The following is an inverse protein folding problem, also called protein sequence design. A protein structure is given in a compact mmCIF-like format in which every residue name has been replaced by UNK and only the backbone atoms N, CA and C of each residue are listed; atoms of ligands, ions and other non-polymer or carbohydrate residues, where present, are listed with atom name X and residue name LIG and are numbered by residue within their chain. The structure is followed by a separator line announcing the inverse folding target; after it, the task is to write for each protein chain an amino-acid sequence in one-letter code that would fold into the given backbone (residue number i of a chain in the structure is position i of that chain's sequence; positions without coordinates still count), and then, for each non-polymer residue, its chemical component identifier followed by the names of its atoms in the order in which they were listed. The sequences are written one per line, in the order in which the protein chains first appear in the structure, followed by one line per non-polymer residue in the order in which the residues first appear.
data_IF_784180995342
#
_entry.id   IF_784180995342
#
_cell.length_a   1.000
_cell.length_b   1.000
_cell.length_c   1.000
_cell.angle_alpha   90.00
_cell.angle_beta   90.00
_cell.angle_gamma   90.00
#
_symmetry.space_group_name_H-M   'P 1'
#
loop_
_entity.id
_entity.type
_entity.pdbx_description
1 polymer ?
#
# COMPACT_ATOMS: atom_id res chain seq x y z
N UNK A 1 19.01 -12.56 -48.47
CA UNK A 1 18.83 -11.36 -47.06
C UNK A 1 19.26 -10.46 -46.94
N UNK A 2 19.25 -8.89 -47.18
CA UNK A 2 20.18 -8.15 -46.35
C UNK A 2 19.71 -8.16 -45.07
N UNK A 3 20.48 -8.53 -44.04
CA UNK A 3 19.56 -8.76 -42.72
C UNK A 3 20.00 -7.04 -42.05
N UNK A 4 19.26 -5.98 -41.93
CA UNK A 4 18.83 -5.07 -41.21
C UNK A 4 19.36 -5.07 -40.10
N UNK A 5 20.32 -4.36 -39.79
CA UNK A 5 20.64 -4.77 -38.16
C UNK A 5 20.86 -3.27 -37.42
N UNK A 6 20.58 -2.89 -36.80
CA UNK A 6 20.72 -1.58 -35.66
C UNK A 6 22.21 -1.57 -35.62
N UNK A 7 22.33 -0.53 -35.92
CA UNK A 7 23.88 0.45 -35.69
C UNK A 7 24.61 0.10 -36.92
N UNK A 8 24.53 -0.94 -37.63
CA UNK A 8 25.42 -0.95 -38.87
C UNK A 8 24.51 -0.20 -40.38
N UNK A 9 23.39 -0.06 -40.25
CA UNK A 9 22.50 0.50 -40.87
C UNK A 9 21.60 1.49 -40.94
N UNK A 10 22.01 2.67 -39.58
CA UNK A 10 21.51 3.28 -39.10
C UNK A 10 21.04 2.98 -37.87
N UNK A 11 20.26 4.28 -36.73
CA UNK A 11 19.49 3.82 -35.39
C UNK A 11 18.24 4.63 -35.79
N UNK A 12 17.27 3.87 -35.84
CA UNK A 12 15.88 4.70 -35.86
C UNK A 12 15.11 4.49 -34.80
N UNK A 13 14.90 5.38 -34.16
CA UNK A 13 14.04 5.48 -32.96
C UNK A 13 13.01 6.47 -32.98
N UNK A 14 12.22 6.26 -32.28
CA UNK A 14 10.17 6.25 -32.63
C UNK A 14 10.07 7.27 -31.10
N UNK A 15 9.08 7.79 -30.78
CA UNK A 15 8.11 8.27 -29.84
C UNK A 15 6.63 7.88 -30.43
N UNK A 16 5.85 7.02 -29.24
CA UNK A 16 4.73 6.24 -29.40
C UNK A 16 3.99 6.22 -28.75
N UNK A 17 2.23 5.95 -28.87
CA UNK A 17 1.67 5.71 -27.67
C UNK A 17 0.99 4.25 -28.20
N UNK A 18 0.87 3.07 -26.63
CA UNK A 18 0.65 2.63 -26.46
C UNK A 18 -0.94 1.94 -27.29
N UNK A 19 -1.13 1.30 -27.57
CA UNK A 19 -2.75 0.57 -27.78
C UNK A 19 -3.03 -0.36 -27.49
N UNK A 20 -2.86 -1.39 -26.47
CA UNK A 20 -3.05 -2.87 -26.37
C UNK A 20 -2.04 -3.56 -25.41
N UNK A 21 -2.06 -3.70 -24.23
CA UNK A 21 -1.11 -4.43 -23.44
C UNK A 21 -1.25 -6.02 -23.18
N UNK A 22 -2.48 -6.41 -23.58
CA UNK A 22 -2.90 -7.80 -23.69
C UNK A 22 -2.05 -9.08 -24.63
N UNK A 23 -0.41 -9.15 -24.48
CA UNK A 23 0.11 -9.48 -25.08
C UNK A 23 -0.15 -11.39 -25.04
N UNK A 24 0.04 -11.78 -25.71
CA UNK A 24 -0.92 -13.45 -25.75
C UNK A 24 0.09 -14.37 -25.44
N UNK A 25 1.37 -13.77 -25.07
CA UNK A 25 2.69 -14.65 -25.10
C UNK A 25 3.06 -14.00 -23.92
N UNK A 26 2.29 -13.66 -23.37
CA UNK A 26 2.50 -13.15 -21.64
C UNK A 26 3.89 -12.58 -21.17
N UNK A 27 4.46 -11.27 -22.34
CA UNK A 27 6.14 -11.27 -22.27
C UNK A 27 6.48 -9.99 -21.82
N UNK A 28 5.11 -8.87 -21.33
CA UNK A 28 5.22 -7.91 -21.33
C UNK A 28 5.33 -6.95 -22.49
N UNK A 29 5.19 -7.17 -23.29
CA UNK A 29 4.76 -6.80 -24.72
C UNK A 29 3.49 -5.66 -25.60
N UNK A 30 3.72 -4.60 -25.74
CA UNK A 30 2.52 -3.79 -25.60
C UNK A 30 2.45 -3.59 -26.95
N UNK A 31 1.17 -3.14 -27.76
CA UNK A 31 1.35 -2.51 -29.22
C UNK A 31 1.35 -1.26 -29.06
N UNK A 32 2.21 -0.62 -29.98
CA UNK A 32 2.43 0.92 -29.56
C UNK A 32 1.90 1.46 -31.41
N UNK A 33 1.66 2.48 -31.52
CA UNK A 33 1.68 3.31 -32.53
C UNK A 33 2.38 4.36 -32.67
N UNK A 34 3.77 3.99 -33.36
CA UNK A 34 4.65 4.78 -33.78
C UNK A 34 4.55 6.17 -34.42
N UNK A 35 4.54 7.23 -33.93
CA UNK A 35 4.24 8.29 -34.83
C UNK A 35 5.55 8.49 -35.75
N UNK A 36 5.10 8.70 -37.16
CA UNK A 36 5.77 9.39 -38.18
C UNK A 36 5.74 8.06 -39.47
N UNK A 37 5.91 6.84 -38.02
CA UNK A 37 5.68 5.06 -38.69
C UNK A 37 4.37 4.60 -39.33
N UNK A 38 3.29 4.47 -37.93
CA UNK A 38 2.09 4.31 -38.08
C UNK A 38 0.91 5.37 -38.63
N UNK A 39 0.20 5.19 -39.11
CA UNK A 39 -0.83 6.24 -39.52
C UNK A 39 -2.01 6.41 -38.17
N UNK A 40 -2.56 7.93 -38.30
CA UNK A 40 -3.42 7.80 -37.03
C UNK A 40 -4.71 7.49 -37.21
N UNK A 41 -5.26 7.15 -38.37
CA UNK A 41 -6.25 6.88 -38.99
C UNK A 41 -6.27 5.18 -39.09
N UNK A 42 -7.55 5.11 -37.62
CA UNK A 42 -7.53 3.43 -36.77
C UNK A 42 -7.97 2.65 -38.19
N UNK A 43 -9.05 3.04 -38.69
CA UNK A 43 -9.37 2.58 -40.18
C UNK A 43 -8.60 2.10 -41.18
N UNK A 44 -7.24 2.38 -41.04
CA UNK A 44 -6.22 2.18 -41.98
C UNK A 44 -5.12 1.27 -41.55
N UNK A 45 -4.90 1.63 -40.33
CA UNK A 45 -4.14 0.48 -39.25
C UNK A 45 -4.70 0.46 -37.70
N UNK A 46 -5.09 -0.88 -37.59
CA UNK A 46 -6.27 -1.24 -36.76
C UNK A 46 -5.43 -1.80 -35.44
N UNK A 47 -5.49 -1.38 -34.19
CA UNK A 47 -4.51 -2.17 -32.91
C UNK A 47 -3.88 -2.99 -33.45
N UNK A 48 -5.02 -4.40 -33.80
CA UNK A 48 -4.68 -5.68 -34.26
C UNK A 48 -3.44 -5.88 -34.92
N UNK A 49 -3.61 -4.68 -35.77
CA UNK A 49 -2.05 -5.02 -36.54
C UNK A 49 -0.66 -4.07 -36.46
N UNK A 50 -0.85 -4.03 -35.46
CA UNK A 50 0.18 -3.03 -35.07
C UNK A 50 1.32 -4.27 -34.35
N UNK A 51 2.79 -3.83 -34.65
CA UNK A 51 3.53 -4.75 -33.88
C UNK A 51 3.80 -4.72 -32.65
N UNK A 52 4.06 -6.04 -31.86
CA UNK A 52 4.53 -5.89 -30.59
C UNK A 52 5.72 -5.40 -30.16
N UNK A 53 5.43 -4.23 -29.65
CA UNK A 53 7.04 -3.83 -29.00
C UNK A 53 7.48 -4.24 -27.63
N UNK A 54 8.93 -4.55 -27.64
CA UNK A 54 9.48 -5.44 -26.18
C UNK A 54 9.85 -4.24 -25.22
N UNK A 55 9.43 -4.73 -24.19
CA UNK A 55 9.76 -3.66 -23.10
C UNK A 55 11.55 -3.48 -23.00
N UNK A 56 12.42 -2.73 -22.86
CA UNK A 56 13.39 -3.14 -22.36
C UNK A 56 13.35 -2.50 -20.53
N UNK A 57 14.13 -3.34 -20.45
CA UNK A 57 14.44 -3.52 -18.55
C UNK A 57 15.71 -2.50 -18.28
N UNK A 58 15.60 -2.30 -17.10
CA UNK A 58 17.19 -1.78 -16.64
C UNK A 58 17.82 -2.53 -15.99
N UNK A 59 19.19 -2.43 -16.48
CA UNK A 59 20.22 -3.67 -16.29
C UNK A 59 20.45 -4.13 -14.76
N UNK A 60 19.77 -3.81 -13.70
CA UNK A 60 20.12 -4.36 -12.48
C UNK A 60 18.83 -5.08 -12.33
N UNK A 61 18.36 -5.29 -13.61
CA UNK A 61 17.16 -6.39 -13.78
C UNK A 61 17.81 -8.07 -14.81
N UNK A 62 17.53 -9.44 -14.21
CA UNK A 62 18.04 -10.42 -15.15
C UNK A 62 17.35 -10.53 -16.11
N UNK A 63 16.16 -10.21 -16.27
CA UNK A 63 15.17 -10.24 -17.26
C UNK A 63 15.50 -11.75 -18.13
N UNK A 64 15.94 -13.12 -17.15
CA UNK A 64 15.64 -14.08 -17.51
C UNK A 64 14.93 -15.41 -16.41
N UNK A 65 14.53 -16.00 -17.04
CA UNK A 65 13.59 -16.88 -16.09
C UNK A 65 12.39 -16.12 -14.68
N UNK A 66 12.10 -14.85 -15.22
CA UNK A 66 11.75 -14.53 -14.48
C UNK A 66 11.95 -13.67 -13.09
N UNK A 67 13.21 -13.73 -13.28
CA UNK A 67 14.37 -13.64 -12.18
C UNK A 67 14.48 -11.65 -12.47
N UNK A 68 14.34 -10.61 -11.47
CA UNK A 68 14.20 -9.49 -11.73
C UNK A 68 12.88 -8.96 -11.65
N UNK A 69 13.24 -7.48 -12.29
CA UNK A 69 11.66 -6.78 -12.22
C UNK A 69 10.75 -7.16 -13.88
N UNK A 70 9.64 -7.73 -13.09
CA UNK A 70 8.41 -7.52 -14.12
C UNK A 70 8.17 -6.69 -15.62
N UNK A 71 8.36 -6.87 -16.82
CA UNK A 71 8.21 -6.26 -17.77
C UNK A 71 6.65 -5.31 -17.75
N UNK A 72 6.24 -5.09 -16.57
CA UNK A 72 4.67 -4.54 -16.95
C UNK A 72 4.46 -3.20 -16.44
N UNK A 73 4.30 -2.35 -16.77
CA UNK A 73 4.18 -0.98 -16.27
C UNK A 73 3.31 -0.29 -17.54
N UNK A 74 3.54 -0.14 -19.06
CA UNK A 74 3.04 1.04 -19.92
C UNK A 74 1.41 0.55 -20.17
N UNK A 75 0.80 1.25 -19.48
CA UNK A 75 -0.82 0.93 -20.01
C UNK A 75 -1.46 1.70 -20.86
N UNK A 76 -2.54 1.37 -21.52
CA UNK A 76 -3.00 1.92 -22.97
C UNK A 76 -2.72 3.82 -22.32
N UNK A 77 -2.32 4.56 -23.71
CA UNK A 77 -2.54 5.45 -23.35
C UNK A 77 -1.01 6.40 -23.12
N UNK A 78 -0.35 5.29 -22.88
CA UNK A 78 0.88 5.63 -22.10
C UNK A 78 2.17 6.23 -23.44
N UNK A 79 2.85 7.11 -23.28
CA UNK A 79 3.78 7.82 -24.23
C UNK A 79 4.99 6.80 -23.82
N UNK A 80 5.27 6.86 -25.27
CA UNK A 80 6.71 5.63 -25.14
C UNK A 80 7.39 5.89 -26.38
N UNK A 81 8.97 6.28 -25.92
CA UNK A 81 10.50 6.27 -27.15
C UNK A 81 10.86 5.23 -26.93
N UNK A 82 11.53 4.81 -28.07
CA UNK A 82 11.84 3.59 -28.26
C UNK A 82 12.60 3.75 -29.26
N UNK A 83 13.12 2.03 -30.12
CA UNK A 83 13.66 2.21 -31.25
C UNK A 83 13.60 0.69 -31.99
N UNK A 84 14.01 0.48 -33.12
CA UNK A 84 13.46 -0.65 -34.24
C UNK A 84 15.03 -1.21 -34.10
N UNK A 85 14.57 -2.49 -33.82
CA UNK A 85 16.25 -3.00 -33.90
C UNK A 85 16.15 -4.24 -35.34
N UNK A 86 15.12 -4.11 -36.08
CA UNK A 86 15.38 -4.09 -37.33
C UNK A 86 15.73 -2.92 -38.55
N UNK A 87 16.12 -2.04 -38.01
CA UNK A 87 16.39 -0.71 -38.95
C UNK A 87 15.50 -0.11 -39.65
N UNK A 88 15.33 0.47 -40.92
CA UNK A 88 14.60 0.73 -41.90
C UNK A 88 13.11 -0.02 -42.19
N UNK A 89 12.96 -1.48 -41.78
CA UNK A 89 11.75 -2.33 -41.98
C UNK A 89 10.70 -1.95 -40.76
N UNK A 90 11.08 -1.47 -39.46
CA UNK A 90 10.32 -0.72 -38.52
C UNK A 90 9.36 -1.89 -37.86
N UNK A 91 10.07 -2.85 -38.15
CA UNK A 91 8.74 -3.98 -37.52
C UNK A 91 9.03 -4.14 -36.42
N UNK A 92 10.09 -4.41 -35.57
CA UNK A 92 10.98 -5.00 -34.16
C UNK A 92 10.79 -4.05 -32.96
N UNK A 93 9.76 -3.07 -32.66
CA UNK A 93 9.81 -2.06 -32.13
C UNK A 93 10.44 -2.36 -30.15
N UNK A 94 11.18 -1.92 -30.05
CA UNK A 94 11.86 -1.96 -28.59
C UNK A 94 11.23 -0.36 -27.85
N UNK A 95 10.72 -1.21 -26.33
CA UNK A 95 10.36 0.19 -25.62
C UNK A 95 11.36 0.52 -25.04
N UNK A 96 12.30 1.84 -25.09
CA UNK A 96 13.97 2.49 -23.60
C UNK A 96 13.28 2.52 -22.72
N UNK A 97 11.75 3.58 -22.54
CA UNK A 97 10.80 4.55 -21.44
C UNK A 97 9.84 4.64 -21.96
N UNK A 98 9.28 5.48 -20.56
CA UNK A 98 8.08 6.15 -20.74
C UNK A 98 8.35 7.63 -20.37
N UNK A 99 7.50 8.22 -21.20
CA UNK A 99 7.57 10.25 -21.11
C UNK A 99 6.15 10.31 -20.49
N UNK A 100 6.14 11.31 -19.49
CA UNK A 100 5.47 12.21 -19.23
C UNK A 100 4.74 13.37 -19.56
N UNK A 101 4.02 13.28 -20.09
CA UNK A 101 2.93 14.26 -21.16
C UNK A 101 2.84 15.43 -20.17
N UNK A 102 2.87 16.97 -20.76
CA UNK A 102 2.65 18.05 -20.59
C UNK A 102 1.09 18.39 -20.92
N UNK A 103 0.21 18.62 -19.94
CA UNK A 103 -0.76 19.35 -21.15
C UNK A 103 -0.56 21.07 -21.45
N UNK A 104 -1.55 21.09 -22.37
CA UNK A 104 -1.57 22.44 -22.95
C UNK A 104 -2.05 23.50 -22.13
N UNK A 105 -3.06 23.23 -20.97
CA UNK A 105 -3.52 23.99 -20.42
C UNK A 105 -3.27 23.10 -18.93
N UNK A 106 -3.39 23.64 -17.31
CA UNK A 106 -3.06 23.26 -16.34
C UNK A 106 -4.69 22.62 -15.69
N UNK A 107 -4.54 21.04 -15.67
CA UNK A 107 -5.53 20.60 -14.96
C UNK A 107 -6.78 21.46 -13.98
N UNK A 108 -7.83 21.83 -14.48
CA UNK A 108 -8.89 22.17 -13.19
C UNK A 108 -9.80 21.01 -12.88
N UNK A 109 -9.98 21.99 -11.43
CA UNK A 109 -10.96 21.10 -10.47
C UNK A 109 -12.49 20.16 -11.20
N UNK A 110 -12.88 21.22 -11.86
CA UNK A 110 -13.80 20.70 -13.06
C UNK A 110 -13.70 19.93 -14.11
N UNK A 111 -12.40 19.39 -14.24
CA UNK A 111 -12.30 18.82 -14.98
C UNK A 111 -12.36 19.34 -16.80
N UNK A 112 -12.64 20.49 -17.11
CA UNK A 112 -12.59 20.63 -18.49
C UNK A 112 -11.15 21.30 -18.66
N UNK A 113 -9.98 21.38 -18.21
CA UNK A 113 -8.44 21.31 -18.52
C UNK A 113 -7.63 20.46 -18.08
N UNK A 114 -6.53 20.04 -18.90
CA UNK A 114 -5.51 19.26 -18.95
C UNK A 114 -5.63 18.13 -20.05
N UNK A 115 -5.10 17.05 -19.15
CA UNK A 115 -5.09 15.98 -20.67
C UNK A 115 -6.55 15.21 -20.69
N UNK A 116 -6.79 15.02 -22.26
CA UNK A 116 -7.72 14.27 -22.28
C UNK A 116 -7.44 13.29 -23.34
N UNK A 117 -8.52 12.05 -22.46
CA UNK A 117 -7.80 11.09 -23.31
C UNK A 117 -9.46 10.83 -24.32
N UNK A 118 -8.77 11.06 -26.06
CA UNK A 118 -9.58 11.15 -27.32
C UNK A 118 -10.14 9.70 -27.34
N UNK A 119 -10.10 8.71 -26.65
CA UNK A 119 -10.02 7.26 -26.87
C UNK A 119 -11.53 7.11 -25.67
N UNK A 120 -11.88 8.03 -24.75
CA UNK A 120 -13.05 7.51 -23.80
C UNK A 120 -11.79 6.09 -23.19
N UNK A 121 -10.67 5.92 -22.95
CA UNK A 121 -10.32 4.83 -22.80
C UNK A 121 -9.87 4.43 -21.17
N UNK A 122 -9.71 3.67 -20.64
CA UNK A 122 -9.46 3.81 -18.84
C UNK A 122 -8.79 4.72 -18.46
N UNK A 123 -7.70 5.63 -19.54
CA UNK A 123 -6.61 6.60 -18.81
C UNK A 123 -6.14 7.75 -19.69
N UNK A 124 -5.74 8.79 -18.89
CA UNK A 124 -6.06 8.87 -17.60
C UNK A 124 -7.04 8.84 -16.48
N UNK A 125 -6.42 8.09 -15.53
CA UNK A 125 -7.16 7.41 -14.09
C UNK A 125 -8.18 8.80 -14.07
N UNK A 126 -7.19 9.63 -13.68
CA UNK A 126 -8.10 10.75 -12.73
C UNK A 126 -7.55 11.97 -14.37
N UNK A 127 -8.87 12.17 -14.84
CA UNK A 127 -9.01 13.23 -16.33
C UNK A 127 -8.44 14.52 -16.33
N UNK A 128 -7.54 14.73 -16.87
CA UNK A 128 -7.36 15.96 -16.75
C UNK A 128 -6.00 16.53 -16.27
N UNK A 129 -5.10 15.87 -15.43
CA UNK A 129 -4.15 16.00 -14.09
C UNK A 129 -2.98 15.06 -15.35
N UNK A 130 -1.61 15.91 -15.01
CA UNK A 130 -0.68 15.62 -15.49
C UNK A 130 -0.11 14.51 -14.89
N UNK A 131 0.50 13.66 -15.50
CA UNK A 131 1.31 12.43 -15.01
C UNK A 131 2.26 11.70 -13.73
N UNK A 132 1.82 13.71 -12.95
CA UNK A 132 2.80 13.67 -11.60
C UNK A 132 1.83 13.32 -10.48
N UNK A 133 2.31 12.27 -10.01
CA UNK A 133 1.58 12.02 -8.74
C UNK A 133 0.91 13.06 -8.07
N UNK A 134 -0.43 13.23 -7.74
CA UNK A 134 -0.60 14.32 -6.60
C UNK A 134 0.04 14.10 -4.89
N UNK A 135 0.15 13.20 -4.48
CA UNK A 135 1.08 12.95 -3.51
C UNK A 135 2.18 13.33 -3.71
N UNK A 136 3.34 13.44 -5.00
CA UNK A 136 4.31 13.63 -5.05
C UNK A 136 4.26 15.46 -5.21
N UNK A 137 2.86 15.90 -5.48
CA UNK A 137 3.10 17.27 -5.56
C UNK A 137 2.76 18.60 -4.95
N UNK A 138 1.22 17.28 -3.64
CA UNK A 138 0.97 17.77 -2.36
C UNK A 138 -0.19 18.95 -3.11
N UNK A 139 -1.34 18.42 -3.93
CA UNK A 139 -1.93 19.08 -4.66
C UNK A 139 -3.17 19.59 -3.98
N UNK A 140 -3.03 20.70 -2.92
CA UNK A 140 -4.38 20.99 -2.02
C UNK A 140 -5.28 21.22 -2.74
N UNK A 141 -5.55 21.21 -3.47
CA UNK A 141 -6.82 22.01 -4.29
C UNK A 141 -7.27 20.77 -4.70
N UNK A 142 -7.02 19.70 -5.16
CA UNK A 142 -7.53 18.10 -5.56
C UNK A 142 -6.49 17.45 -4.87
N UNK A 143 -6.54 16.74 -3.77
CA UNK A 143 -5.83 16.54 -2.70
C UNK A 143 -6.01 15.00 -3.32
N UNK A 144 -5.08 13.56 -2.68
CA UNK A 144 -5.22 12.12 -3.42
C UNK A 144 -6.33 11.82 -2.55
N UNK A 145 -7.29 10.72 -3.81
CA UNK A 145 -8.20 10.10 -2.40
C UNK A 145 -7.53 9.13 -1.19
N UNK A 146 -6.11 9.26 -1.40
CA UNK A 146 -5.58 8.02 -0.45
C UNK A 146 -5.67 9.05 1.29
N UNK A 147 -5.68 10.10 1.08
CA UNK A 147 -5.40 11.52 1.82
C UNK A 147 -7.01 11.54 2.51
N UNK A 148 -8.27 11.39 1.73
CA UNK A 148 -9.38 11.32 2.40
C UNK A 148 -9.73 10.10 3.09
N UNK A 149 -9.42 9.14 1.94
CA UNK A 149 -9.92 7.54 2.51
C UNK A 149 -9.61 6.88 3.74
N UNK A 150 -8.37 7.88 3.83
CA UNK A 150 -7.38 7.74 5.42
C UNK A 150 -7.81 7.92 6.91
N UNK A 151 -8.53 9.36 6.31
CA UNK A 151 -9.51 9.74 7.61
C UNK A 151 -11.19 8.82 8.21
N UNK A 152 -11.65 8.37 6.73
CA UNK A 152 -12.79 7.84 6.86
C UNK A 152 -12.51 6.26 7.14
N UNK A 153 -10.70 5.65 6.90
CA UNK A 153 -11.01 4.10 7.64
C UNK A 153 -9.92 4.75 9.08
N UNK A 154 -9.66 5.67 9.15
CA UNK A 154 -9.73 5.66 10.72
C UNK A 154 -10.49 5.81 11.86
N UNK A 155 -11.97 6.32 11.35
CA UNK A 155 -13.03 7.09 11.81
C UNK A 155 -13.30 4.85 11.65
N UNK A 156 -13.57 4.61 11.11
CA UNK A 156 -13.86 2.71 10.90
C UNK A 156 -13.26 2.13 11.46
N UNK A 157 -11.67 2.37 11.88
CA UNK A 157 -11.06 1.53 12.55
C UNK A 157 -11.18 1.73 14.69
N UNK A 158 -11.99 2.29 14.76
CA UNK A 158 -11.88 3.14 15.91
C UNK A 158 -13.87 2.14 16.62
N UNK A 159 -13.97 1.55 15.34
CA UNK A 159 -15.15 0.51 15.75
C UNK A 159 -16.58 1.06 15.99
N UNK A 160 -16.64 2.00 15.81
CA UNK A 160 -17.87 3.05 15.51
C UNK A 160 -18.49 2.88 14.36
N UNK A 161 -19.17 1.90 13.78
CA UNK A 161 -20.34 1.57 13.07
C UNK A 161 -21.35 2.07 13.36
N UNK A 162 -21.16 3.79 12.92
CA UNK A 162 -22.02 4.74 12.52
C UNK A 162 -22.55 4.84 11.54
N UNK A 163 -24.23 4.60 11.62
CA UNK A 163 -25.00 4.20 10.58
C UNK A 163 -25.18 4.87 10.34
N UNK A 164 -25.41 6.55 10.63
CA UNK A 164 -25.77 7.89 10.78
C UNK A 164 -24.87 8.77 10.21
N UNK A 165 -24.27 8.94 8.93
CA UNK A 165 -23.26 9.99 8.17
C UNK A 165 -22.62 11.43 9.05
N UNK A 166 -23.87 11.53 9.87
CA UNK A 166 -23.97 13.23 10.67
C UNK A 166 -23.52 13.25 11.95
N UNK A 167 -23.03 11.94 12.73
CA UNK A 167 -21.69 12.24 14.57
C UNK A 167 -20.84 12.15 13.84
N UNK A 168 -20.28 13.16 14.43
CA UNK A 168 -18.22 13.35 14.34
C UNK A 168 -18.19 11.74 15.74
N UNK A 169 -17.82 10.71 15.14
CA UNK A 169 -17.52 9.79 16.21
C UNK A 169 -15.82 10.79 16.71
N UNK A 170 -16.10 9.95 18.34
CA UNK A 170 -14.86 10.15 18.82
C UNK A 170 -13.74 9.07 18.59
N UNK A 171 -12.94 9.37 18.21
CA UNK A 171 -11.52 8.42 17.32
C UNK A 171 -10.91 7.94 18.99
N UNK A 172 -11.30 7.99 19.40
CA UNK A 172 -10.30 7.77 21.49
C UNK A 172 -10.56 6.44 21.57
N UNK A 173 -9.76 5.36 21.64
CA UNK A 173 -10.11 4.09 22.12
C UNK A 173 -9.76 4.38 23.91
N UNK A 174 -10.83 3.99 24.41
CA UNK A 174 -10.95 3.57 25.98
C UNK A 174 -10.10 2.72 26.32
N UNK A 175 -9.00 3.17 27.34
CA UNK A 175 -8.16 1.96 28.32
C UNK A 175 -8.38 2.01 30.11
N UNK A 176 -8.08 0.96 30.03
CA UNK A 176 -8.09 0.01 31.38
C UNK A 176 -7.80 1.30 32.42
N UNK A 177 -6.76 2.15 32.31
CA UNK A 177 -6.58 3.27 33.23
C UNK A 177 -7.40 4.49 33.40
N UNK A 178 -8.83 4.63 32.48
CA UNK A 178 -9.62 5.17 32.11
C UNK A 178 -8.84 6.54 31.07
N UNK A 179 -7.95 5.89 30.95
CA UNK A 179 -7.20 7.52 29.59
C UNK A 179 -7.51 6.36 28.15
N UNK A 180 -7.50 7.58 27.51
CA UNK A 180 -8.08 7.05 25.67
C UNK A 180 -6.48 7.26 24.80
N UNK A 181 -6.38 5.96 23.85
CA UNK A 181 -5.46 6.69 22.81
C UNK A 181 -6.08 6.34 21.46
N UNK A 182 -5.57 7.33 20.71
CA UNK A 182 -6.33 7.53 19.49
C UNK A 182 -5.06 7.02 18.29
N UNK A 183 -5.83 6.99 17.24
CA UNK A 183 -4.42 6.74 15.76
C UNK A 183 -3.93 8.13 16.05
N UNK A 184 -2.81 8.05 15.82
CA UNK A 184 -2.03 9.29 15.45
C UNK A 184 -2.30 9.62 14.05
N UNK A 185 -2.25 11.28 14.01
CA UNK A 185 -2.95 11.54 12.38
C UNK A 185 -1.22 11.58 11.24
N UNK A 186 -1.40 11.51 10.21
CA UNK A 186 -0.63 11.77 9.74
C UNK A 186 0.47 12.68 9.20
N UNK A 187 1.35 12.61 9.37
CA UNK A 187 2.75 13.83 8.95
C UNK A 187 2.70 14.03 8.05
N UNK A 188 1.94 13.59 6.62
CA UNK A 188 2.24 14.13 5.18
C UNK A 188 2.05 15.49 4.72
N UNK A 189 2.93 15.86 4.52
CA UNK A 189 2.84 17.14 4.56
C UNK A 189 4.19 17.43 3.21
N UNK A 190 4.23 16.84 1.81
CA UNK A 190 5.09 16.10 1.07
C UNK A 190 5.29 17.61 0.51
N UNK A 191 6.38 18.18 -0.26
CA UNK A 191 6.85 19.34 -1.12
C UNK A 191 7.51 18.66 -2.46
N UNK A 192 7.45 19.25 -3.10
CA UNK A 192 7.72 18.61 -4.42
C UNK A 192 8.99 19.52 -4.70
N UNK A 193 10.21 18.21 -5.14
CA UNK A 193 10.28 17.56 -5.84
C UNK A 193 10.66 16.24 -4.76
N UNK A 194 10.60 16.08 -3.43
CA UNK A 194 10.43 15.33 -2.44
C UNK A 194 10.29 13.85 -2.08
N UNK A 195 8.79 13.72 -2.10
CA UNK A 195 8.34 12.73 -2.30
C UNK A 195 8.33 11.76 -3.54
N UNK A 196 8.66 10.64 -3.71
CA UNK A 196 8.75 9.49 -4.20
C UNK A 196 7.76 8.74 -4.32
N UNK A 197 6.66 8.74 -4.97
CA UNK A 197 5.62 7.87 -5.37
C UNK A 197 5.33 6.74 -6.38
N UNK A 198 5.30 5.48 -6.23
CA UNK A 198 4.97 4.87 -7.04
C UNK A 198 3.27 4.19 -6.41
N UNK A 199 2.59 4.36 -7.59
CA UNK A 199 0.95 3.87 -7.45
C UNK A 199 1.01 3.11 -8.47
N UNK A 200 0.14 1.85 -8.84
CA UNK A 200 -0.67 1.01 -9.31
C UNK A 200 -1.78 1.43 -9.91
N UNK A 201 -2.17 0.77 -10.91
CA UNK A 201 -3.44 0.86 -12.09
C UNK A 201 -4.73 1.15 -10.81
N UNK A 202 -4.35 -0.55 -9.52
CA UNK A 202 -5.12 -0.99 -8.74
C UNK A 202 -5.49 -0.31 -7.46
N UNK A 203 -4.73 0.91 -7.21
CA UNK A 203 -4.60 1.77 -6.24
C UNK A 203 -3.72 1.26 -5.11
N UNK A 204 -2.71 0.31 -5.12
CA UNK A 204 -1.91 0.39 -4.45
C UNK A 204 -0.83 1.29 -4.32
N UNK A 205 -0.04 1.56 -3.32
CA UNK A 205 0.76 2.80 -2.93
C UNK A 205 2.02 2.70 -2.31
N UNK A 206 3.00 3.16 -2.53
CA UNK A 206 4.46 3.37 -2.44
C UNK A 206 4.82 4.62 -1.86
N UNK A 207 5.22 4.85 -1.09
CA UNK A 207 5.39 6.55 -0.91
C UNK A 207 6.92 6.49 -0.19
N UNK A 208 8.08 7.45 -0.35
CA UNK A 208 9.10 7.61 0.27
C UNK A 208 9.50 9.42 -0.03
N UNK A 209 8.97 9.67 1.20
CA UNK A 209 9.02 11.26 1.27
C UNK A 209 9.81 11.59 2.28
N UNK A 210 11.24 12.15 1.17
CA UNK A 210 12.41 13.15 2.18
C UNK A 210 11.87 14.38 2.34
N UNK A 211 10.85 15.04 1.70
CA UNK A 211 10.87 16.26 2.95
C UNK A 211 11.30 16.63 4.06
N UNK A 212 12.10 17.40 4.24
CA UNK A 212 12.75 18.05 5.38
C UNK A 212 11.62 18.26 6.42
N UNK A 213 12.03 17.81 7.68
CA UNK A 213 10.65 18.04 8.98
C UNK A 213 9.21 17.19 8.59
N UNK A 214 9.15 16.42 7.35
CA UNK A 214 8.30 15.49 7.27
C UNK A 214 8.83 14.66 6.56
N UNK A 215 9.76 13.96 6.90
CA UNK A 215 10.21 12.62 6.22
C UNK A 215 8.78 11.00 6.65
N UNK A 216 8.80 10.62 5.47
CA UNK A 216 8.10 9.53 5.93
C UNK A 216 7.83 8.52 4.78
N UNK A 217 7.75 7.01 5.43
CA UNK A 217 7.67 5.81 4.35
C UNK A 217 6.51 5.35 4.98
N UNK A 218 5.58 5.10 3.77
CA UNK A 218 4.22 4.81 3.41
C UNK A 218 4.15 3.55 2.20
N UNK A 219 3.28 2.90 2.90
CA UNK A 219 2.66 1.30 1.94
C UNK A 219 1.57 1.39 2.19
N UNK A 220 0.92 1.31 0.87
CA UNK A 220 -0.80 0.93 1.27
C UNK A 220 -1.47 -0.06 0.39
N UNK A 221 -2.41 -0.84 0.80
CA UNK A 221 -2.89 -1.73 0.07
C UNK A 221 -4.15 -1.34 -0.58
N UNK A 222 -4.78 -1.03 -1.72
CA UNK A 222 -6.03 -0.54 -2.19
C UNK A 222 -7.15 -0.79 -1.12
N UNK A 223 -7.68 -1.56 -0.38
CA UNK A 223 -8.42 -2.20 0.96
C UNK A 223 -8.30 -0.84 1.82
N UNK A 224 -6.54 0.04 1.88
CA UNK A 224 -6.74 0.46 3.27
C UNK A 224 -5.81 -0.24 4.01
N UNK A 225 -5.69 -1.32 4.02
CA UNK A 225 -4.03 -1.65 4.83
C UNK A 225 -2.73 -1.71 4.77
N UNK A 226 -2.00 -1.23 5.65
CA UNK A 226 -0.94 -0.74 5.90
C UNK A 226 -0.18 0.04 6.65
N UNK A 227 1.24 0.42 6.36
CA UNK A 227 1.66 1.05 7.46
C UNK A 227 2.11 2.23 7.21
N UNK A 228 2.78 3.02 7.86
CA UNK A 228 3.17 4.68 7.58
C UNK A 228 4.54 4.74 8.86
N UNK A 229 5.50 4.82 8.80
CA UNK A 229 6.44 5.63 9.37
C UNK A 229 6.33 7.44 9.41
N UNK A 230 6.28 8.07 10.25
CA UNK A 230 6.90 9.19 11.02
C UNK A 230 8.18 9.47 11.04
N UNK A 231 7.90 10.84 10.54
CA UNK A 231 9.43 11.37 10.70
C UNK A 231 10.18 11.42 12.11
N UNK A 232 9.66 11.05 13.27
CA UNK A 232 10.07 11.05 14.42
C UNK A 232 10.26 9.32 14.72
N UNK A 233 10.12 8.53 14.07
CA UNK A 233 9.92 7.41 14.12
C UNK A 233 8.81 6.57 14.19
N UNK A 234 7.68 7.37 14.75
CA UNK A 234 6.60 6.46 14.78
C UNK A 234 5.90 5.91 14.10
N UNK A 235 5.60 4.79 13.92
CA UNK A 235 4.98 3.48 12.99
C UNK A 235 3.33 3.29 13.53
N UNK A 236 2.76 3.37 12.87
CA UNK A 236 1.22 3.01 12.52
C UNK A 236 1.15 2.07 11.47
N UNK A 237 0.41 0.83 11.81
CA UNK A 237 -0.13 -0.14 11.13
C UNK A 237 -1.59 -0.48 11.36
N UNK A 238 -2.10 -0.41 10.01
CA UNK A 238 -3.64 -0.68 10.10
C UNK A 238 -4.06 -1.85 8.83
N UNK A 239 -4.80 -2.65 10.34
CA UNK A 239 -5.12 -3.89 8.99
C UNK A 239 -6.75 -3.81 9.18
N UNK A 240 -7.35 -3.95 8.00
CA UNK A 240 -9.36 -3.74 7.67
C UNK A 240 -9.89 -4.93 7.99
N UNK A 241 -9.22 -5.91 8.08
CA UNK A 241 -9.98 -7.23 8.16
C UNK A 241 -8.93 -7.95 9.39
N UNK A 242 -9.08 -9.30 9.06
CA UNK A 242 -8.37 -9.92 9.89
C UNK A 242 -6.71 -9.98 10.17
N UNK A 243 -5.98 -9.81 10.94
CA UNK A 243 -4.94 -10.16 11.35
C UNK A 243 -3.91 -11.31 11.33
N UNK A 244 -3.33 -12.29 10.88
CA UNK A 244 -3.13 -13.56 11.23
C UNK A 244 -1.50 -13.38 11.37
N UNK A 245 -1.06 -13.79 12.44
CA UNK A 245 0.88 -13.58 12.42
C UNK A 245 0.72 -15.26 13.21
N UNK A 246 2.02 -16.02 12.43
CA UNK A 246 2.11 -17.23 12.45
C UNK A 246 3.72 -16.82 12.63
N UNK A 247 4.27 -17.41 13.54
CA UNK A 247 5.43 -17.63 14.04
C UNK A 247 5.88 -19.13 14.48
N UNK A 248 6.49 -19.66 13.48
CA UNK A 248 7.19 -20.66 13.38
C UNK A 248 8.32 -21.35 14.55
N UNK A 249 9.05 -20.58 15.20
CA UNK A 249 9.27 -20.32 16.48
C UNK A 249 9.32 -19.64 17.42
N UNK A 250 10.66 -18.92 18.11
CA UNK A 250 10.28 -18.05 19.23
C UNK A 250 9.75 -16.77 19.02
N UNK A 251 8.71 -16.12 19.22
CA UNK A 251 8.31 -14.13 19.09
C UNK A 251 9.37 -13.66 20.74
N UNK A 252 10.10 -12.61 20.44
CA UNK A 252 9.97 -11.52 21.37
C UNK A 252 9.72 -10.65 21.14
N UNK A 253 8.97 -10.07 22.30
CA UNK A 253 8.66 -8.73 21.89
C UNK A 253 9.11 -7.92 23.67
N UNK A 254 9.56 -6.69 23.38
CA UNK A 254 10.21 -6.06 24.09
C UNK A 254 9.71 -4.18 23.88
N UNK A 255 8.69 -3.99 24.95
CA UNK A 255 8.47 -2.59 25.27
C UNK A 255 8.77 -1.95 26.36
N UNK A 256 10.17 -0.52 26.01
CA UNK A 256 9.98 0.35 27.02
C UNK A 256 9.12 1.26 27.47
N UNK A 257 8.01 1.56 27.13
CA UNK A 257 7.23 1.98 27.54
C UNK A 257 5.69 1.13 28.25
N UNK A 258 4.39 1.92 28.21
CA UNK A 258 3.38 1.01 28.43
C UNK A 258 3.16 0.23 26.97
N UNK A 259 2.24 -0.91 27.04
CA UNK A 259 1.50 -1.69 26.22
C UNK A 259 0.39 -1.53 26.63
N UNK A 260 -0.80 -1.03 25.57
CA UNK A 260 -2.03 -1.56 25.86
C UNK A 260 -2.92 -1.89 24.92
N UNK A 261 -3.63 -2.80 25.13
CA UNK A 261 -4.29 -3.70 24.13
C UNK A 261 -6.04 -3.46 24.58
N UNK A 262 -6.77 -2.84 24.07
CA UNK A 262 -8.56 -2.76 23.80
C UNK A 262 -8.63 -3.84 23.15
N UNK A 263 -9.86 -4.88 23.19
CA UNK A 263 -10.58 -6.08 22.69
C UNK A 263 -11.63 -5.78 22.72
N UNK A 264 -12.36 -5.29 21.67
CA UNK A 264 -14.25 -4.98 21.98
C UNK A 264 -15.00 -5.93 21.80
N UNK A 265 -14.53 -7.58 21.48
CA UNK A 265 -15.32 -8.76 21.76
C UNK A 265 -15.12 -10.07 22.54
N UNK A 266 -13.71 -10.30 23.12
CA UNK A 266 -12.55 -11.18 23.58
C UNK A 266 -11.37 -11.97 23.45
N UNK A 267 -10.61 -11.59 24.12
CA UNK A 267 -9.48 -12.43 24.50
C UNK A 267 -9.45 -14.22 24.39
N UNK A 268 -9.06 -15.11 24.01
CA UNK A 268 -8.55 -16.12 24.10
C UNK A 268 -7.26 -16.68 24.05
N UNK A 269 -6.21 -17.20 25.02
CA UNK A 269 -5.22 -17.16 25.13
C UNK A 269 -5.45 -18.90 25.31
N UNK A 270 -4.39 -19.90 24.72
CA UNK A 270 -4.10 -20.80 24.64
C UNK A 270 -2.90 -21.35 24.32
N UNK A 271 -1.98 -21.55 25.67
CA UNK A 271 -0.92 -22.55 25.70
C UNK A 271 -0.94 -23.99 25.77
N UNK A 272 -0.49 -24.53 24.08
CA UNK A 272 -0.80 -25.80 23.93
C UNK A 272 0.64 -26.78 24.61
N UNK A 273 0.67 -27.54 25.71
CA UNK A 273 1.59 -28.25 26.16
C UNK A 273 1.37 -29.49 25.23
N UNK A 274 2.68 -29.62 23.88
CA UNK A 274 2.88 -31.72 24.15
C UNK A 274 3.76 -31.57 24.86
N UNK A 275 3.28 -33.32 25.06
CA UNK A 275 3.31 -34.09 26.44
C UNK A 275 4.95 -34.10 26.46
N UNK A 276 5.93 -33.25 26.55
CA UNK A 276 7.17 -33.93 26.51
C UNK A 276 7.56 -32.00 27.04
N UNK A 277 7.13 -30.91 27.18
CA UNK A 277 7.86 -30.07 27.47
C UNK A 277 6.84 -29.10 28.86
N UNK A 278 7.35 -28.74 30.03
CA UNK A 278 7.12 -27.81 31.09
C UNK A 278 7.00 -26.17 30.28
N UNK A 279 5.61 -26.08 29.66
CA UNK A 279 5.34 -25.09 28.90
C UNK A 279 4.74 -24.44 29.53
N UNK A 280 4.79 -23.17 30.58
CA UNK A 280 3.96 -22.23 31.05
C UNK A 280 3.38 -20.79 30.84
N UNK A 281 2.42 -20.71 31.48
CA UNK A 281 1.93 -19.41 31.17
C UNK A 281 2.06 -18.92 32.50
N UNK A 282 3.20 -17.86 32.51
CA UNK A 282 3.62 -17.27 33.61
C UNK A 282 3.65 -15.46 33.26
N UNK A 283 3.05 -15.12 34.34
CA UNK A 283 2.92 -13.78 34.56
C UNK A 283 4.11 -12.93 35.80
N UNK A 284 5.02 -12.39 35.75
CA UNK A 284 5.54 -11.95 36.38
C UNK A 284 5.61 -9.97 36.68
N UNK A 285 5.42 -9.84 37.80
CA UNK A 285 5.20 -7.87 38.24
C UNK A 285 6.46 -8.10 38.84
N UNK A 286 6.68 -6.84 38.87
CA UNK A 286 7.90 -6.87 39.37
C UNK A 286 8.05 -5.53 40.90
N UNK A 287 8.92 -5.51 41.76
CA UNK A 287 8.40 -4.46 42.72
C UNK A 287 8.12 -3.08 42.46
N UNK A 288 6.71 -3.43 43.50
CA UNK A 288 6.09 -1.94 43.50
C UNK A 288 5.40 -2.14 42.63
N UNK A 289 4.52 -2.65 41.54
CA UNK A 289 3.57 -3.30 41.04
C UNK A 289 2.70 -4.11 41.44
N UNK A 290 1.64 -3.99 40.72
CA UNK A 290 0.00 -4.64 40.61
C UNK A 290 -0.23 -5.41 40.02
N UNK A 291 -0.61 -6.98 40.19
CA UNK A 291 -1.57 -7.45 38.84
C UNK A 291 -3.03 -7.08 39.44
N UNK A 292 -4.27 -6.54 38.89
CA UNK A 292 -5.53 -6.31 39.12
C UNK A 292 -6.27 -7.15 37.87
N UNK A 293 -7.00 -8.15 38.38
CA UNK A 293 -8.01 -8.86 37.47
C UNK A 293 -9.44 -8.10 38.13
N UNK A 294 -10.29 -7.71 37.35
CA UNK A 294 -11.58 -7.11 37.42
C UNK A 294 -12.29 -7.58 36.46
N UNK A 295 -13.88 -7.72 37.02
CA UNK A 295 -15.03 -8.20 36.17
C UNK A 295 -16.40 -7.32 36.44
N UNK A 296 -16.63 -6.46 35.69
CA UNK A 296 -17.64 -5.64 36.37
C UNK A 296 -18.89 -6.48 36.43
N UNK A 297 -19.02 -7.68 35.35
CA UNK A 297 -20.38 -8.00 35.57
C UNK A 297 -20.21 -9.63 34.61
N UNK A 298 -20.14 -10.68 35.66
CA UNK A 298 -19.81 -12.18 35.83
C UNK A 298 -18.88 -12.94 36.54
N UNK A 299 -18.26 -14.19 36.43
CA UNK A 299 -17.14 -14.70 37.42
C UNK A 299 -16.09 -14.61 37.05
N UNK A 300 -15.07 -14.63 37.82
CA UNK A 300 -13.81 -14.91 37.77
C UNK A 300 -13.55 -16.48 38.43
N UNK A 301 -13.55 -17.38 37.11
CA UNK A 301 -13.38 -18.63 37.17
C UNK A 301 -11.90 -19.16 37.06
N UNK A 302 -11.09 -19.80 38.47
CA UNK A 302 -9.63 -20.44 38.65
C UNK A 302 -10.35 -21.88 38.69
N UNK A 303 -9.82 -22.84 37.65
CA UNK A 303 -10.35 -24.06 37.73
C UNK A 303 -8.86 -25.03 37.12
N UNK A 304 -7.92 -25.44 37.84
CA UNK A 304 -7.38 -26.87 37.82
C UNK A 304 -7.88 -28.22 37.98
N UNK A 305 -7.94 -29.00 36.98
CA UNK A 305 -8.90 -30.08 36.63
C UNK A 305 -7.68 -31.14 36.94
N UNK A 306 -6.98 -31.30 37.32
CA UNK A 306 -5.80 -32.98 37.73
C UNK A 306 -4.88 -31.86 38.61
N UNK A 307 -4.79 -30.55 38.98
CA UNK A 307 -3.66 -30.26 39.88
C UNK A 307 -4.13 -29.32 41.56
N UNK A 308 -3.77 -28.62 41.74
CA UNK A 308 -3.69 -27.77 42.94
C UNK A 308 -4.15 -26.21 42.22
N UNK A 309 -4.97 -25.77 43.08
CA UNK A 309 -4.91 -24.30 42.80
C UNK A 309 -4.02 -23.74 44.11
N UNK A 310 -2.90 -22.96 44.39
CA UNK A 310 -2.30 -22.63 45.05
C UNK A 310 -2.42 -21.18 45.27
N UNK A 311 -2.66 -20.12 46.23
CA UNK A 311 -2.69 -19.39 46.69
C UNK A 311 -1.91 -18.81 47.79
N UNK A 312 -1.02 -18.32 47.76
CA UNK A 312 0.30 -17.89 48.79
C UNK A 312 0.31 -16.17 48.74
N UNK A 313 0.17 -15.62 49.91
CA UNK A 313 0.49 -14.50 50.29
C UNK A 313 1.33 -13.89 51.16
N UNK A 314 2.36 -13.18 51.21
CA UNK A 314 3.19 -12.76 51.98
C UNK A 314 3.29 -12.02 53.45
N UNK A 315 1.93 -11.67 53.12
CA UNK A 315 1.29 -10.71 54.60
C UNK A 315 0.20 -11.31 54.41
N UNK A 316 -1.17 -10.66 54.17
CA UNK A 316 -2.62 -11.32 54.50
C UNK A 316 -2.94 -11.64 53.31
N UNK A 317 -3.89 -12.50 53.32
CA UNK A 317 -4.81 -12.76 52.05
C UNK A 317 -6.45 -12.11 52.34
N UNK A 318 -6.92 -11.20 51.99
CA UNK A 318 -8.49 -10.66 52.39
C UNK A 318 -9.52 -11.29 51.13
N UNK A 319 -10.90 -12.02 51.87
CA UNK A 319 -11.69 -12.41 51.17
C UNK A 319 -13.29 -11.50 51.44
N UNK A 320 -13.48 -10.67 50.74
CA UNK A 320 -14.43 -9.70 51.34
C UNK A 320 -15.55 -10.46 50.57
N UNK A 321 -16.90 -10.94 50.88
CA UNK A 321 -18.53 -11.33 50.17
C UNK A 321 -18.61 -10.09 50.57
N UNK A 322 -19.54 -9.46 49.85
CA UNK A 322 -20.46 -8.89 49.85
C UNK A 322 -21.66 -9.46 50.09
N UNK A 323 -22.98 -9.95 51.31
CA UNK A 323 -23.89 -10.61 51.06
C UNK A 323 -25.13 -9.50 50.12
N UNK A 324 -25.57 -10.32 49.07
CA UNK A 324 -27.15 -9.96 48.35
C UNK A 324 -27.74 -9.72 49.34
#
# INVERSE_FOLDING_TARGET
MTQNFMGKDGFQWFVGVVEDRQDPQKLGRVRVRCLGYHTEIHEDLKTADLPWAHPMNPITSATVSGIGQTPLGPVEGTWVVGFFSDGADAQQPIIMGTLPGVPNELPTKDGSKGFQDRLNANYPKYKNEPDTNRLAVNDEENPHPTLTLRKADRDLAVGVANTDATTVVDDTVEADDGKSWDEPETTYAAVYPYNHVMETEGGHLREYDDTVGAKRIHERHASGSGYEIFDDGTKVTRVKKDNYEIVSNDEYCHIQGTARQTIDKGLRVKVNNSAQASNNYTIEVGAGANVTVEVQNGDINLISQQGDVNLKAGKNMNIDVAQA
#
